data_IF_877868406502
#
_entry.id   IF_877868406502
#
_cell.length_a   1.000
_cell.length_b   1.000
_cell.length_c   1.000
_cell.angle_alpha   90.00
_cell.angle_beta   90.00
_cell.angle_gamma   90.00
#
_symmetry.space_group_name_H-M   'P 1'
#
loop_
_entity.id
_entity.type
_entity.pdbx_description
1 polymer ?
#
# COMPACT_ATOMS: atom_id res chain seq x y z
N UNK A 1 -8.41 17.08 51.46
CA UNK A 1 -10.05 16.11 50.15
C UNK A 1 -9.13 16.77 48.71
N UNK A 2 -8.46 17.37 48.56
CA UNK A 2 -8.15 17.83 46.91
C UNK A 2 -7.13 16.41 46.53
N UNK A 3 -6.21 16.34 47.52
CA UNK A 3 -5.15 15.24 47.40
C UNK A 3 -5.62 14.11 46.90
N UNK A 4 -6.64 13.76 47.21
CA UNK A 4 -7.39 11.89 47.13
C UNK A 4 -7.97 11.64 46.13
N UNK A 5 -8.95 13.07 45.21
CA UNK A 5 -9.51 12.68 44.57
C UNK A 5 -8.34 12.66 43.23
N UNK A 6 -7.13 13.57 42.96
CA UNK A 6 -5.86 13.19 41.96
C UNK A 6 -5.32 12.09 42.05
N UNK A 7 -5.01 11.40 43.11
CA UNK A 7 -4.88 9.86 43.01
C UNK A 7 -6.00 8.70 42.75
N UNK A 8 -7.04 9.25 42.75
CA UNK A 8 -8.51 7.86 42.18
C UNK A 8 -8.32 8.57 40.39
N UNK A 9 -8.41 9.61 40.30
CA UNK A 9 -8.71 10.00 38.71
C UNK A 9 -6.86 9.61 38.07
N UNK A 10 -5.88 9.50 38.09
CA UNK A 10 -4.41 9.02 38.14
C UNK A 10 -4.71 7.54 37.93
N UNK A 11 -5.13 6.71 39.23
CA UNK A 11 -5.61 5.19 39.13
C UNK A 11 -6.40 4.74 37.73
N UNK A 12 -7.53 5.32 37.92
CA UNK A 12 -8.67 5.11 37.17
C UNK A 12 -7.24 5.16 35.77
N UNK A 13 -6.82 6.15 34.85
CA UNK A 13 -6.18 6.50 33.84
C UNK A 13 -5.19 5.21 33.55
N UNK A 14 -4.37 5.29 34.89
CA UNK A 14 -3.40 3.88 34.70
C UNK A 14 -4.08 2.47 34.13
N UNK A 15 -5.78 2.17 34.82
CA UNK A 15 -5.62 1.29 34.34
C UNK A 15 -6.58 1.03 32.93
N UNK A 16 -7.47 1.65 32.70
CA UNK A 16 -7.64 1.77 31.18
C UNK A 16 -6.96 1.69 30.42
N UNK A 17 -5.36 2.41 30.47
CA UNK A 17 -4.44 2.50 29.43
C UNK A 17 -3.60 0.94 28.93
N UNK A 18 -4.08 -0.11 30.43
CA UNK A 18 -3.59 -1.50 30.48
C UNK A 18 -4.38 -2.14 30.23
N UNK A 19 -5.68 -2.13 30.43
CA UNK A 19 -6.79 -2.66 29.68
C UNK A 19 -6.98 -2.48 28.14
N UNK A 20 -5.85 -1.51 27.41
CA UNK A 20 -6.09 -1.59 25.53
C UNK A 20 -5.34 -2.37 25.03
N UNK A 21 -3.81 -2.78 25.87
CA UNK A 21 -2.95 -3.55 25.22
C UNK A 21 -2.75 -4.63 25.77
N UNK A 22 -3.73 -5.41 26.83
CA UNK A 22 -4.15 -6.94 27.08
C UNK A 22 -4.62 -7.34 25.94
N UNK A 23 -5.96 -7.10 25.86
CA UNK A 23 -6.73 -7.19 25.05
C UNK A 23 -6.49 -7.49 23.72
N UNK A 24 -5.97 -6.06 23.09
CA UNK A 24 -5.00 -6.34 22.04
C UNK A 24 -4.16 -7.24 21.93
N UNK A 25 -3.46 -7.70 22.63
CA UNK A 25 -2.50 -9.18 22.89
C UNK A 25 -2.90 -10.14 22.73
N UNK A 26 -4.02 -10.49 23.80
CA UNK A 26 -4.98 -11.29 23.10
C UNK A 26 -5.72 -11.66 22.09
N UNK A 27 -6.26 -10.76 21.21
CA UNK A 27 -6.84 -10.58 20.61
C UNK A 27 -5.67 -11.23 19.42
N UNK A 28 -4.50 -10.28 19.24
CA UNK A 28 -3.54 -10.50 18.04
C UNK A 28 -2.86 -11.99 18.72
N UNK A 29 -2.54 -12.97 19.64
CA UNK A 29 -2.59 -14.38 20.01
C UNK A 29 -3.50 -15.27 19.15
N UNK A 30 -4.79 -14.97 19.33
CA UNK A 30 -5.75 -15.67 18.86
C UNK A 30 -5.49 -15.94 17.52
N UNK A 31 -5.75 -14.53 16.97
CA UNK A 31 -5.76 -14.81 15.22
C UNK A 31 -4.02 -15.46 14.59
N UNK A 32 -3.20 -15.28 15.08
CA UNK A 32 -2.16 -15.42 14.51
C UNK A 32 -1.28 -16.99 15.27
N UNK A 33 -2.59 -17.77 16.18
CA UNK A 33 -2.03 -18.88 16.93
C UNK A 33 -1.96 -20.19 15.41
N UNK A 34 -2.15 -20.05 14.61
CA UNK A 34 -1.86 -20.95 13.81
C UNK A 34 -2.51 -20.52 12.11
N UNK A 35 -1.71 -19.39 11.99
CA UNK A 35 -1.96 -18.31 10.89
C UNK A 35 -0.55 -18.65 10.22
N UNK A 36 -0.82 -18.61 8.45
CA UNK A 36 0.53 -18.96 7.82
C UNK A 36 0.25 -18.36 6.89
N UNK A 37 1.27 -17.19 7.11
CA UNK A 37 1.19 -15.76 6.91
C UNK A 37 1.97 -16.11 4.99
N UNK A 38 2.51 -17.17 4.72
CA UNK A 38 3.53 -17.47 3.30
C UNK A 38 2.69 -17.81 2.54
N UNK A 39 1.43 -18.18 3.03
CA UNK A 39 0.23 -18.71 2.22
C UNK A 39 -0.53 -17.88 1.82
N UNK A 40 -1.86 -17.47 0.19
CA UNK A 40 -2.48 -16.77 0.34
C UNK A 40 -3.47 -16.82 1.11
N UNK A 41 -4.38 -15.12 1.83
CA UNK A 41 -5.36 -15.78 2.51
C UNK A 41 -6.63 -16.01 2.18
N UNK A 42 -7.11 -17.32 1.53
CA UNK A 42 -8.07 -17.73 1.46
C UNK A 42 -8.29 -18.82 1.65
N UNK A 43 -9.64 -19.28 2.39
CA UNK A 43 -9.99 -20.79 2.76
C UNK A 43 -10.30 -21.85 1.18
N UNK A 44 -10.72 -21.16 0.38
CA UNK A 44 -10.56 -22.09 -0.80
C UNK A 44 -9.72 -21.76 -1.90
N UNK A 45 -8.70 -22.42 -2.33
CA UNK A 45 -7.21 -22.41 -3.30
C UNK A 45 -7.93 -21.95 -4.53
N UNK A 46 -9.05 -21.86 -4.65
CA UNK A 46 -9.39 -21.86 -6.48
C UNK A 46 -9.80 -20.18 -6.22
N UNK A 47 -10.05 -19.70 -5.31
CA UNK A 47 -10.89 -18.56 -5.27
C UNK A 47 -9.57 -17.34 -5.46
N UNK A 48 -9.75 -16.41 -5.74
CA UNK A 48 -8.79 -15.19 -6.30
C UNK A 48 -9.04 -14.19 -4.87
N UNK A 49 -7.40 -13.99 -4.89
CA UNK A 49 -7.35 -12.29 -4.25
C UNK A 49 -7.05 -11.59 -4.72
N UNK A 50 -7.87 -10.16 -4.45
CA UNK A 50 -8.67 -9.07 -4.99
C UNK A 50 -7.26 -8.12 -4.07
N UNK A 51 -6.59 -7.75 -4.79
CA UNK A 51 -5.60 -6.46 -4.06
C UNK A 51 -5.66 -5.40 -5.16
N UNK A 52 -6.68 -4.54 -4.45
CA UNK A 52 -6.83 -2.66 -5.01
C UNK A 52 -5.74 -2.09 -3.96
N UNK A 53 -5.24 -0.96 -5.44
CA UNK A 53 -3.74 -0.63 -5.46
C UNK A 53 -4.13 1.08 -5.57
N UNK A 54 -4.05 1.90 -4.67
CA UNK A 54 -3.93 3.25 -4.90
C UNK A 54 -2.64 4.26 -4.56
N UNK A 55 -2.18 5.11 -5.05
CA UNK A 55 -1.48 5.99 -4.63
C UNK A 55 -1.71 7.57 -4.06
N UNK A 56 -1.12 7.76 -3.37
CA UNK A 56 -1.13 9.44 -2.83
C UNK A 56 0.23 9.66 -3.12
N UNK A 57 0.46 10.67 -4.02
CA UNK A 57 1.31 10.97 -5.00
C UNK A 57 2.21 12.46 -4.50
N UNK A 58 3.20 12.63 -3.66
CA UNK A 58 3.65 12.97 -2.98
C UNK A 58 4.53 14.57 -3.32
N UNK A 59 5.57 13.92 -4.28
CA UNK A 59 6.59 14.96 -5.42
C UNK A 59 7.30 14.03 -6.01
N UNK A 60 7.49 15.07 -7.07
CA UNK A 60 8.67 14.88 -8.16
C UNK A 60 9.66 15.16 -7.40
N UNK A 61 10.92 13.68 -7.69
CA UNK A 61 12.29 14.06 -6.55
C UNK A 61 13.34 14.40 -8.02
N UNK A 62 13.27 13.90 -8.75
CA UNK A 62 14.08 14.32 -9.66
C UNK A 62 13.34 13.52 -11.54
N UNK A 63 13.25 14.05 -12.72
CA UNK A 63 13.82 13.28 -13.90
C UNK A 63 15.02 13.39 -14.45
N UNK A 64 15.64 12.52 -14.73
CA UNK A 64 17.17 12.41 -15.19
C UNK A 64 17.01 11.96 -16.77
N UNK A 65 16.84 13.09 -17.37
CA UNK A 65 16.61 12.93 -18.90
C UNK A 65 17.61 12.51 -19.75
N UNK A 66 18.66 12.10 -19.27
CA UNK A 66 19.95 11.60 -19.45
C UNK A 66 19.81 9.87 -19.26
N UNK A 67 19.34 9.31 -18.24
CA UNK A 67 19.63 8.20 -17.66
C UNK A 67 17.80 7.74 -17.88
N UNK A 68 17.22 8.37 -18.41
CA UNK A 68 15.35 7.98 -18.61
C UNK A 68 15.07 7.57 -17.35
N UNK A 69 15.49 8.09 -16.14
CA UNK A 69 14.61 7.78 -15.08
C UNK A 69 13.66 9.03 -14.08
N UNK A 70 12.55 8.55 -13.62
CA UNK A 70 11.39 9.46 -12.59
C UNK A 70 12.14 9.02 -11.63
N UNK A 71 12.78 9.79 -10.49
CA UNK A 71 12.17 9.85 -9.21
C UNK A 71 11.37 10.24 -8.38
N UNK A 72 10.19 9.70 -7.70
CA UNK A 72 9.13 9.89 -7.38
C UNK A 72 8.98 10.01 -5.77
N UNK A 73 8.19 10.30 -5.04
CA UNK A 73 8.06 10.02 -3.83
C UNK A 73 6.36 10.07 -3.46
N UNK A 74 6.05 8.41 -3.03
CA UNK A 74 4.90 8.05 -3.23
C UNK A 74 4.05 7.42 -2.07
N UNK A 75 3.34 7.50 -1.34
CA UNK A 75 2.66 6.47 -0.53
C UNK A 75 1.65 5.38 -1.26
N UNK A 76 2.22 4.26 -1.31
CA UNK A 76 1.03 3.00 -2.31
C UNK A 76 0.95 2.53 -0.66
N UNK A 77 -1.11 2.86 -1.33
CA UNK A 77 -1.82 1.88 -0.88
C UNK A 77 -2.49 0.95 -1.07
N UNK A 78 -2.45 -0.21 -0.39
CA UNK A 78 -3.02 -1.43 -0.44
C UNK A 78 -4.05 -2.32 0.10
N UNK A 79 -5.39 -2.58 -0.32
CA UNK A 79 -6.22 -3.26 0.08
C UNK A 79 -6.77 -4.46 -0.14
N UNK A 80 -7.19 -5.58 0.87
CA UNK A 80 -7.20 -6.33 0.64
C UNK A 80 -7.69 -7.42 1.66
N UNK A 81 -8.78 -8.44 1.42
CA UNK A 81 -9.58 -9.16 2.25
C UNK A 81 -8.67 -10.56 2.86
N UNK A 82 -8.56 -10.27 4.07
CA UNK A 82 -7.85 -11.67 4.88
C UNK A 82 -9.13 -12.49 5.11
N UNK A 83 -9.30 -13.67 4.40
CA UNK A 83 -10.11 -14.95 5.49
C UNK A 83 -10.13 -15.48 6.23
N UNK A 84 -8.63 -16.00 6.85
CA UNK A 84 -8.73 -16.35 8.30
C UNK A 84 -8.47 -15.37 9.01
N UNK A 85 -8.30 -13.78 9.06
CA UNK A 85 -8.36 -13.08 10.43
C UNK A 85 -9.35 -11.78 10.29
N UNK A 86 -10.02 -12.90 10.87
CA UNK A 86 -12.11 -12.16 11.12
C UNK A 86 -12.02 -12.60 12.35
N UNK A 87 -12.63 -11.46 13.46
CA UNK A 87 -13.36 -12.29 14.22
C UNK A 87 -14.58 -11.31 14.58
N UNK A 88 -15.43 -11.93 15.45
CA UNK A 88 -16.76 -10.87 16.05
C UNK A 88 -15.88 -9.81 17.47
N UNK A 89 -16.20 -9.05 16.91
CA UNK A 89 -16.04 -7.77 18.02
C UNK A 89 -16.34 -7.79 19.33
N UNK A 90 -17.83 -8.29 19.46
CA UNK A 90 -18.27 -9.00 20.88
C UNK A 90 -17.52 -9.59 21.48
N UNK A 91 -16.42 -10.26 21.16
CA UNK A 91 -16.14 -11.44 21.56
C UNK A 91 -14.93 -11.24 22.09
N UNK A 92 -14.50 -9.84 21.69
CA UNK A 92 -13.39 -9.56 21.80
C UNK A 92 -12.86 -7.87 22.48
N UNK A 93 -13.96 -7.85 23.47
CA UNK A 93 -13.70 -6.14 23.97
C UNK A 93 -14.48 -5.47 22.82
N UNK A 94 -15.03 -5.40 22.64
CA UNK A 94 -15.54 -4.38 20.94
C UNK A 94 -14.23 -3.89 20.24
N UNK A 95 -13.37 -4.68 20.07
CA UNK A 95 -12.72 -4.04 19.06
C UNK A 95 -12.62 -4.36 17.83
N UNK A 96 -12.93 -3.87 16.87
CA UNK A 96 -13.03 -3.66 15.94
C UNK A 96 -11.68 -3.60 14.59
N UNK A 97 -11.06 -2.71 15.08
CA UNK A 97 -9.42 -2.82 14.17
C UNK A 97 -8.19 -2.82 15.29
N UNK A 98 -7.11 -3.35 14.93
CA UNK A 98 -5.70 -4.13 15.60
C UNK A 98 -5.11 -3.39 14.34
N UNK A 99 -4.16 -3.07 14.92
CA UNK A 99 -2.43 -3.08 13.96
C UNK A 99 -1.43 -3.98 14.05
N UNK A 100 -1.33 -4.44 12.93
CA UNK A 100 -0.24 -5.38 13.53
C UNK A 100 1.00 -5.53 12.45
N UNK A 101 2.21 -5.51 12.80
CA UNK A 101 3.58 -5.42 12.25
C UNK A 101 3.48 -6.37 10.37
N UNK A 102 3.47 -5.85 9.25
CA UNK A 102 3.44 -6.60 8.49
C UNK A 102 4.28 -7.94 7.75
N UNK A 103 4.98 -7.60 8.61
CA UNK A 103 6.27 -8.79 8.59
C UNK A 103 5.30 -10.36 9.08
N UNK A 104 4.29 -9.90 9.85
CA UNK A 104 3.27 -11.11 10.65
C UNK A 104 2.24 -11.53 10.09
N UNK A 105 1.81 -10.69 8.87
CA UNK A 105 0.93 -11.29 8.23
C UNK A 105 0.97 -11.48 6.33
N UNK A 106 0.21 -12.31 5.73
CA UNK A 106 0.53 -12.35 4.45
C UNK A 106 0.47 -10.59 3.82
N UNK A 107 1.37 -10.32 3.07
CA UNK A 107 1.77 -9.10 2.54
C UNK A 107 1.49 -9.73 1.21
N UNK A 108 0.69 -9.26 0.12
CA UNK A 108 0.98 -8.91 -1.34
C UNK A 108 2.65 -8.65 -2.01
N UNK A 109 2.57 -9.45 -2.81
CA UNK A 109 4.29 -9.37 -3.29
C UNK A 109 4.63 -8.57 -4.64
N UNK A 110 3.50 -6.95 -4.41
CA UNK A 110 3.36 -6.21 -5.50
C UNK A 110 5.01 -5.81 -5.40
N UNK A 111 4.91 -5.35 -6.63
CA UNK A 111 6.55 -5.06 -7.57
C UNK A 111 6.22 -3.89 -8.34
N UNK A 112 6.87 -2.90 -8.67
CA UNK A 112 7.23 -2.00 -9.59
C UNK A 112 7.90 -3.03 -10.73
N UNK A 113 7.01 -2.86 -11.75
CA UNK A 113 7.70 -3.63 -12.72
C UNK A 113 8.78 -2.79 -14.08
N UNK A 114 8.64 -1.45 -13.91
CA UNK A 114 9.25 -0.45 -14.32
C UNK A 114 10.59 0.16 -13.58
N UNK A 115 11.05 -0.22 -12.54
CA UNK A 115 11.94 0.08 -11.75
C UNK A 115 13.15 0.23 -12.09
N UNK A 116 14.16 0.94 -11.96
CA UNK A 116 15.27 1.49 -11.96
C UNK A 116 16.12 1.67 -10.98
N UNK A 117 17.21 0.52 -11.11
CA UNK A 117 17.90 0.78 -9.56
C UNK A 117 17.37 -0.15 -8.36
N UNK A 118 18.05 -0.12 -7.17
CA UNK A 118 17.55 -1.01 -6.11
C UNK A 118 16.35 -0.21 -5.26
N UNK A 119 15.20 -0.42 -4.84
CA UNK A 119 14.34 0.13 -4.47
C UNK A 119 15.13 0.26 -2.54
N UNK A 120 15.28 1.36 -2.46
CA UNK A 120 16.43 1.86 -1.25
C UNK A 120 15.58 2.25 -0.14
N UNK A 121 15.51 0.96 0.75
CA UNK A 121 14.58 1.56 2.67
C UNK A 121 13.45 1.31 2.51
N UNK A 122 12.90 0.08 2.14
CA UNK A 122 11.43 0.20 2.01
C UNK A 122 10.81 0.06 3.73
N UNK A 123 10.32 1.29 4.16
CA UNK A 123 9.54 1.32 5.20
C UNK A 123 8.37 0.52 5.39
N UNK A 124 8.93 -0.49 6.10
CA UNK A 124 7.41 -1.65 6.04
C UNK A 124 6.67 -1.29 7.59
N UNK A 125 5.73 -0.52 7.31
CA UNK A 125 4.78 -0.09 8.22
C UNK A 125 3.94 -1.26 8.40
N UNK A 126 2.85 -1.19 9.26
CA UNK A 126 1.79 -2.07 10.19
C UNK A 126 0.38 -1.87 9.23
N UNK A 127 0.14 -3.24 8.97
CA UNK A 127 -0.95 -3.09 8.52
C UNK A 127 -2.04 -3.03 9.52
N UNK A 128 -3.35 -2.36 9.23
CA UNK A 128 -4.89 -2.60 10.07
C UNK A 128 -5.44 -3.09 9.64
N UNK A 129 -5.56 -3.99 10.17
CA UNK A 129 -7.34 -4.95 10.13
C UNK A 129 -8.05 -4.78 10.94
N UNK A 130 -9.49 -4.54 9.67
CA UNK A 130 -10.72 -4.67 10.03
C UNK A 130 -11.13 -5.92 10.87
N UNK A 131 -12.56 -6.09 12.04
CA UNK A 131 -12.59 -7.38 11.89
C UNK A 131 -13.53 -8.41 10.86
N UNK A 132 -13.58 -7.72 10.27
CA UNK A 132 -13.76 -8.67 8.82
C UNK A 132 -13.26 -8.81 7.88
N UNK A 133 -11.90 -9.14 8.54
CA UNK A 133 -10.51 -9.36 7.61
C UNK A 133 -10.29 -7.90 6.69
N UNK A 134 -10.91 -6.97 6.63
CA UNK A 134 -10.54 -6.00 5.74
C UNK A 134 -8.93 -5.46 6.07
N UNK A 135 -7.95 -5.96 5.58
CA UNK A 135 -6.66 -5.21 5.10
C UNK A 135 -6.67 -3.98 4.63
N UNK A 136 -5.93 -3.03 5.42
CA UNK A 136 -5.25 -2.07 4.77
C UNK A 136 -3.65 -1.86 5.22
N UNK A 137 -2.46 -1.42 4.41
CA UNK A 137 -1.91 -1.11 4.05
C UNK A 137 -1.28 -0.12 3.41
N UNK A 138 -0.17 0.84 4.29
CA UNK A 138 -0.50 2.12 3.29
C UNK A 138 1.71 2.30 3.89
N UNK A 139 2.44 2.84 2.65
CA UNK A 139 3.89 2.37 2.82
C UNK A 139 4.68 3.76 2.42
N UNK A 140 5.11 4.66 2.69
CA UNK A 140 5.73 5.89 1.76
C UNK A 140 6.96 4.79 1.16
N UNK A 141 6.76 5.06 -0.30
CA UNK A 141 8.05 5.02 -0.99
C UNK A 141 8.49 5.66 -2.21
N UNK A 142 10.20 5.83 -2.35
CA UNK A 142 10.80 6.57 -3.33
C UNK A 142 10.54 4.99 -4.38
N UNK A 143 10.73 5.87 -5.55
CA UNK A 143 10.16 4.95 -6.80
C UNK A 143 10.88 5.56 -7.71
N UNK A 144 12.03 5.19 -8.20
CA UNK A 144 13.21 5.18 -8.96
C UNK A 144 12.26 4.34 -10.44
N UNK A 145 11.49 4.72 -11.60
CA UNK A 145 10.94 4.29 -12.44
C UNK A 145 11.80 4.78 -13.85
N UNK A 146 11.90 4.11 -14.69
CA UNK A 146 11.98 3.99 -16.54
C UNK A 146 10.86 5.22 -17.02
N UNK A 147 11.22 5.88 -17.20
CA UNK A 147 10.14 6.92 -17.87
C UNK A 147 11.20 7.31 -19.20
N UNK A 148 10.73 7.03 -20.40
CA UNK A 148 10.65 7.41 -21.69
C UNK A 148 10.64 8.99 -22.29
N UNK A 149 11.82 9.83 -21.68
CA UNK A 149 11.85 11.00 -21.90
C UNK A 149 11.99 11.44 -23.75
N UNK A 150 11.11 12.26 -24.25
CA UNK A 150 11.13 13.21 -25.41
C UNK A 150 11.67 14.66 -24.72
N UNK A 151 12.58 14.77 -25.18
CA UNK A 151 13.23 16.52 -25.54
C UNK A 151 12.93 16.99 -27.01
N UNK A 152 12.23 16.71 -27.85
CA UNK A 152 11.76 17.36 -29.35
C UNK A 152 11.53 18.74 -28.88
N UNK A 153 10.44 19.07 -28.11
CA UNK A 153 10.07 20.66 -27.40
C UNK A 153 10.73 21.33 -26.73
N UNK A 154 12.03 20.86 -26.44
CA UNK A 154 13.15 21.13 -25.14
C UNK A 154 13.22 22.73 -24.94
N UNK A 155 13.08 24.04 -24.26
CA UNK A 155 12.29 23.52 -22.87
C UNK A 155 11.17 23.72 -22.59
N UNK A 156 10.52 23.53 -23.74
CA UNK A 156 8.82 23.59 -23.28
C UNK A 156 8.22 22.04 -24.38
N UNK A 157 8.94 21.20 -22.97
CA UNK A 157 8.80 20.15 -23.30
C UNK A 157 7.45 19.34 -22.10
N UNK A 158 6.91 18.46 -22.16
CA UNK A 158 5.90 17.43 -21.69
C UNK A 158 6.70 15.94 -21.76
N UNK A 159 5.99 15.44 -20.37
CA UNK A 159 6.74 14.13 -20.59
C UNK A 159 5.43 13.38 -19.50
N UNK A 160 5.32 11.87 -19.99
CA UNK A 160 4.54 10.57 -19.33
C UNK A 160 5.41 9.79 -19.16
N UNK A 161 5.77 9.96 -17.76
CA UNK A 161 5.99 8.54 -16.56
C UNK A 161 5.40 7.59 -16.59
N UNK A 162 5.65 6.26 -16.29
CA UNK A 162 4.71 5.16 -15.63
C UNK A 162 4.95 4.90 -14.25
N UNK A 163 4.42 4.37 -13.50
CA UNK A 163 4.55 3.23 -12.24
C UNK A 163 3.52 2.22 -12.90
N UNK A 164 4.17 1.07 -13.22
CA UNK A 164 3.86 -0.27 -13.21
C UNK A 164 3.72 -1.19 -12.12
N UNK A 165 2.64 -1.28 -11.58
CA UNK A 165 2.33 -2.41 -10.09
C UNK A 165 1.93 -3.80 -9.99
N UNK A 166 2.70 -4.64 -10.20
CA UNK A 166 1.49 -6.17 -10.28
C UNK A 166 1.96 -6.85 -8.98
N UNK A 167 1.84 -8.08 -8.92
CA UNK A 167 1.67 -9.25 -8.21
C UNK A 167 3.31 -9.53 -8.96
N UNK A 168 4.51 -10.38 -8.53
CA UNK A 168 5.42 -10.93 -9.29
C UNK A 168 5.49 -12.03 -9.66
N UNK A 169 4.73 -13.13 -8.39
CA UNK A 169 4.43 -14.33 -8.21
C UNK A 169 3.33 -15.32 -8.50
N UNK A 170 1.99 -14.03 -8.37
CA UNK A 170 0.72 -15.04 -8.81
C UNK A 170 1.07 -14.53 -9.92
N UNK A 171 -0.11 -15.40 -10.96
CA UNK A 171 -0.56 -15.38 -11.98
C UNK A 171 -2.10 -14.36 -11.70
N UNK A 172 -3.20 -13.95 -12.63
CA UNK A 172 -4.21 -13.23 -12.65
C UNK A 172 -5.33 -14.07 -11.58
N UNK A 173 -5.36 -15.33 -11.96
CA UNK A 173 -6.01 -16.59 -11.46
C UNK A 173 -5.97 -16.84 -9.57
N UNK A 174 -4.53 -16.37 -9.42
CA UNK A 174 -4.41 -16.28 -8.13
C UNK A 174 -4.53 -14.92 -6.88
N UNK A 175 -3.77 -14.31 -7.80
CA UNK A 175 -3.90 -12.53 -7.47
C UNK A 175 -4.38 -11.15 -8.22
N UNK A 176 -5.75 -10.82 -8.36
CA UNK A 176 -6.12 -9.59 -8.96
C UNK A 176 -5.72 -8.61 -8.72
N UNK A 177 -4.56 -7.35 -9.36
CA UNK A 177 -4.45 -6.51 -9.14
C UNK A 177 -5.08 -5.38 -9.76
N UNK A 178 -5.91 -4.87 -9.33
CA UNK A 178 -6.66 -3.64 -9.81
C UNK A 178 -6.36 -2.28 -8.67
N UNK A 179 -7.19 -1.16 -9.79
CA UNK A 179 -7.12 -0.04 -9.04
C UNK A 179 -7.92 0.48 -7.66
N UNK A 180 -8.06 1.43 -7.01
CA UNK A 180 -8.55 1.69 -6.19
C UNK A 180 -9.62 2.94 -6.58
N UNK A 181 -10.93 2.42 -6.54
CA UNK A 181 -12.07 3.22 -7.02
C UNK A 181 -12.10 4.53 -6.78
N UNK A 182 -10.85 4.99 -5.53
CA UNK A 182 -11.06 6.47 -5.60
C UNK A 182 -9.51 7.06 -6.81
N UNK A 183 -9.65 8.26 -7.00
CA UNK A 183 -8.75 8.60 -8.19
C UNK A 183 -7.02 8.72 -7.20
N UNK A 184 -6.22 8.83 -7.79
CA UNK A 184 -4.88 9.32 -7.15
C UNK A 184 -5.14 10.29 -6.55
N UNK A 185 -4.85 10.71 -5.37
CA UNK A 185 -4.38 11.46 -4.43
C UNK A 185 -3.84 12.61 -4.33
N UNK A 186 -3.90 13.54 -4.90
CA UNK A 186 -2.57 14.87 -4.66
C UNK A 186 -2.55 15.97 -3.29
N UNK A 187 -3.62 15.28 -1.74
CA UNK A 187 -3.83 16.28 -0.42
C UNK A 187 -2.32 16.24 -0.18
N UNK A 188 -1.56 15.40 -0.23
CA UNK A 188 0.04 16.26 0.19
C UNK A 188 0.63 16.56 -0.36
N UNK A 189 0.71 16.96 -2.23
CA UNK A 189 1.25 17.15 -2.82
C UNK A 189 2.47 18.36 -2.70
N UNK A 190 3.52 18.27 -2.93
CA UNK A 190 5.00 19.32 -2.55
C UNK A 190 5.19 19.58 -4.12
N UNK A 191 4.56 21.28 -4.67
CA UNK A 191 5.39 21.31 -5.29
C UNK A 191 6.48 21.33 -6.02
N UNK A 192 7.08 21.29 -7.45
CA UNK A 192 8.29 21.29 -7.87
C UNK A 192 8.38 22.73 -8.85
N UNK A 193 9.60 23.01 -8.30
CA UNK A 193 10.04 23.88 -9.25
C UNK A 193 10.28 24.18 -10.46
N UNK A 194 10.76 23.14 -11.22
CA UNK A 194 11.01 22.94 -12.59
C UNK A 194 9.90 22.30 -13.38
N UNK A 195 9.11 21.23 -12.64
CA UNK A 195 8.12 20.11 -13.30
C UNK A 195 7.13 21.01 -12.36
N UNK A 196 5.82 21.19 -13.78
CA UNK A 196 4.78 21.10 -13.25
C UNK A 196 4.09 19.52 -13.53
N UNK A 197 2.92 18.91 -12.27
CA UNK A 197 1.96 18.09 -12.55
C UNK A 197 1.15 18.45 -12.90
N UNK A 198 0.83 17.74 -14.12
CA UNK A 198 -0.44 18.39 -14.90
C UNK A 198 -1.77 17.11 -14.83
N UNK A 199 -1.75 16.03 -14.78
CA UNK A 199 -2.46 15.11 -13.94
C UNK A 199 -1.59 13.83 -13.83
N UNK A 200 -2.67 13.16 -13.05
CA UNK A 200 -2.41 11.35 -12.80
C UNK A 200 -3.47 10.72 -13.13
N UNK A 201 -3.26 9.27 -14.03
CA UNK A 201 -4.08 8.51 -14.64
C UNK A 201 -3.94 6.88 -13.83
N UNK A 202 -5.25 6.12 -13.65
CA UNK A 202 -4.66 4.63 -12.58
C UNK A 202 -5.17 3.86 -13.97
N UNK A 203 -5.16 3.10 -14.83
CA UNK A 203 -5.48 1.89 -15.75
C UNK A 203 -5.26 0.37 -15.03
N UNK A 204 -6.13 -0.31 -14.79
CA UNK A 204 -5.61 -1.72 -14.65
C UNK A 204 -5.45 -2.00 -16.37
N UNK A 205 -4.41 -3.24 -16.60
CA UNK A 205 -4.46 -4.25 -17.87
C UNK A 205 -3.98 -5.14 -17.83
N UNK A 206 -4.21 -6.65 -17.92
CA UNK A 206 -3.95 -7.87 -18.07
C UNK A 206 -2.95 -8.28 -19.08
N UNK A 207 -1.86 -8.72 -18.70
CA UNK A 207 -0.68 -8.52 -19.48
C UNK A 207 -0.59 -9.94 -19.39
N UNK A 208 -0.46 -10.54 -20.64
CA UNK A 208 -0.02 -11.92 -21.28
C UNK A 208 1.59 -12.12 -21.52
N UNK A 209 1.87 -13.06 -20.81
CA UNK A 209 3.70 -13.53 -21.15
C UNK A 209 3.88 -14.41 -21.58
N UNK A 210 4.67 -14.70 -22.43
CA UNK A 210 4.87 -15.78 -23.43
C UNK A 210 5.19 -17.17 -22.48
N UNK A 211 5.61 -16.98 -21.41
CA UNK A 211 6.05 -18.31 -20.06
C UNK A 211 4.70 -18.79 -20.21
N UNK A 212 3.24 -18.20 -19.72
CA UNK A 212 2.76 -18.82 -18.91
C UNK A 212 1.31 -18.04 -19.89
N UNK A 213 0.37 -19.06 -19.26
CA UNK A 213 -0.81 -19.02 -20.22
C UNK A 213 -2.05 -17.87 -19.32
N UNK A 214 -1.67 -17.94 -17.85
CA UNK A 214 -2.43 -16.79 -17.08
C UNK A 214 -2.32 -15.39 -17.77
N UNK A 215 -3.57 -14.72 -17.41
CA UNK A 215 -3.13 -13.24 -17.61
C UNK A 215 -2.16 -12.56 -15.97
N UNK A 216 -1.57 -11.90 -16.22
CA UNK A 216 -0.90 -10.69 -14.89
C UNK A 216 -1.40 -9.70 -15.09
N UNK A 217 -2.55 -9.04 -14.18
CA UNK A 217 -3.19 -8.06 -13.63
C UNK A 217 -1.86 -6.68 -13.28
N UNK A 218 -2.09 -6.10 -14.20
CA UNK A 218 -0.73 -4.41 -13.95
C UNK A 218 -1.61 -3.64 -13.96
N UNK A 219 -1.77 -2.39 -12.78
CA UNK A 219 -1.86 -1.11 -12.56
C UNK A 219 -0.53 -0.28 -12.66
N UNK A 220 -1.09 0.53 -13.49
CA UNK A 220 0.06 1.39 -14.49
C UNK A 220 -0.81 2.74 -14.04
N UNK A 221 0.28 3.20 -13.69
CA UNK A 221 -0.52 4.93 -13.08
C UNK A 221 0.59 5.90 -14.38
N UNK A 222 0.03 6.75 -14.64
CA UNK A 222 0.73 7.56 -15.63
C UNK A 222 0.94 9.20 -14.80
N UNK A 223 1.45 9.73 -15.02
CA UNK A 223 2.31 11.05 -14.22
C UNK A 223 2.44 11.72 -15.77
N UNK A 224 1.62 12.80 -16.19
CA UNK A 224 1.88 13.62 -16.89
C UNK A 224 2.84 14.83 -16.58
N UNK A 225 3.76 15.37 -16.40
CA UNK A 225 4.27 16.28 -16.07
C UNK A 225 4.80 17.71 -17.09
N UNK A 226 4.55 19.48 -17.09
CA UNK A 226 5.25 19.63 -18.10
C UNK A 226 6.52 20.63 -17.52
N UNK A 227 7.56 20.96 -18.34
CA UNK A 227 8.21 21.98 -17.90
C UNK A 227 7.94 23.28 -17.69
N UNK A 228 8.39 24.05 -16.63
CA UNK A 228 8.19 25.37 -16.38
C UNK A 228 9.35 26.26 -16.92
#
# INVERSE_FOLDING_TARGET
MRTVIAIVFFAVFLLNGVLGDFEAKQLKRHLLQDYEKGLRPVRDVTTQTTVRIGIDFRQIIDIDEKNQVMSSAVWLRQYWTDEDLQWNDTDFWNISTINIPSKEVWLPDTVLYNSVGSDHNQLMTNVAINSNGFMTWMAPRIFASSCKIDIYYFPFDEQECTLEFGSWTYGGYDVNTTTEDAPPSLTYFVYNDEWELINITGVQEDIYYPCCPEPYPLVTFTITVQRR
#
